data_IF_489414345838
#
_entry.id   IF_489414345838
#
_cell.length_a   1.000
_cell.length_b   1.000
_cell.length_c   1.000
_cell.angle_alpha   90.00
_cell.angle_beta   90.00
_cell.angle_gamma   90.00
#
_symmetry.space_group_name_H-M   'P 1'
#
loop_
_entity.id
_entity.type
_entity.pdbx_description
1 polymer ?
#
# COMPACT_ATOMS: atom_id res chain seq x y z
N UNK A 1 -19.85 14.26 6.10
CA UNK A 1 -19.92 13.10 5.94
C UNK A 1 -18.53 12.42 5.23
N UNK A 2 -17.87 11.68 6.11
CA UNK A 2 -16.88 10.88 5.87
C UNK A 2 -16.85 10.21 4.57
N UNK A 3 -15.97 10.55 2.85
CA UNK A 3 -16.14 9.32 2.01
C UNK A 3 -15.91 8.40 2.38
N UNK A 4 -16.25 6.83 1.63
CA UNK A 4 -15.55 5.66 2.12
C UNK A 4 -14.31 5.81 1.40
N UNK A 5 -13.15 5.03 1.95
CA UNK A 5 -12.19 4.97 0.59
C UNK A 5 -12.24 4.54 -1.04
N UNK A 6 -13.62 3.05 -0.55
CA UNK A 6 -13.99 3.03 -1.76
C UNK A 6 -14.55 3.31 -2.91
N UNK A 7 -15.30 4.50 -2.39
CA UNK A 7 -15.65 5.64 -3.06
C UNK A 7 -15.15 6.54 -3.96
N UNK A 8 -13.80 6.99 -3.33
CA UNK A 8 -12.94 7.16 -3.49
C UNK A 8 -12.15 6.84 -4.73
N UNK A 9 -11.48 5.33 -4.32
CA UNK A 9 -11.26 4.29 -5.22
C UNK A 9 -11.84 4.24 -6.49
N UNK A 10 -13.19 3.82 -6.75
CA UNK A 10 -13.92 3.82 -7.92
C UNK A 10 -14.31 5.32 -8.73
N UNK A 11 -13.96 5.90 -8.07
CA UNK A 11 -14.60 7.57 -9.16
C UNK A 11 -13.44 8.01 -9.56
N UNK A 12 -12.14 7.51 -8.69
CA UNK A 12 -10.89 8.04 -9.49
C UNK A 12 -9.81 7.22 -10.85
N UNK A 13 -10.69 5.87 -10.45
CA UNK A 13 -10.62 4.60 -11.88
C UNK A 13 -11.18 5.46 -13.19
N UNK A 14 -12.88 5.54 -12.63
CA UNK A 14 -13.31 5.98 -13.55
C UNK A 14 -13.16 7.38 -14.33
N UNK A 15 -12.28 8.12 -13.73
CA UNK A 15 -12.09 9.51 -14.07
C UNK A 15 -10.53 9.28 -14.96
N UNK A 16 -10.01 8.55 -14.10
CA UNK A 16 -8.30 8.60 -14.77
C UNK A 16 -8.72 7.44 -15.96
N UNK A 17 -9.23 6.24 -15.87
CA UNK A 17 -9.57 5.47 -17.13
C UNK A 17 -10.00 6.44 -18.45
N UNK A 18 -11.34 7.42 -18.25
CA UNK A 18 -11.76 8.72 -18.86
C UNK A 18 -10.86 9.21 -19.85
N UNK A 19 -9.60 9.72 -18.67
CA UNK A 19 -8.66 10.86 -19.50
C UNK A 19 -7.34 9.89 -19.97
N UNK A 20 -7.25 8.82 -19.54
CA UNK A 20 -5.83 7.80 -20.74
C UNK A 20 -6.10 6.71 -21.36
N UNK A 21 -7.51 6.60 -21.42
CA UNK A 21 -8.20 5.49 -22.12
C UNK A 21 -7.60 4.06 -21.93
N UNK A 22 -6.75 4.20 -21.01
CA UNK A 22 -6.71 2.57 -20.24
C UNK A 22 -7.26 2.43 -19.04
N UNK A 23 -7.29 1.05 -18.53
CA UNK A 23 -7.24 0.49 -17.55
C UNK A 23 -6.73 1.03 -16.41
N UNK A 24 -7.24 2.01 -15.89
CA UNK A 24 -6.40 1.89 -14.12
C UNK A 24 -6.86 1.48 -12.97
N UNK A 25 -6.18 0.44 -11.71
CA UNK A 25 -7.02 0.64 -10.35
C UNK A 25 -6.36 1.74 -9.44
N UNK A 26 -6.79 1.86 -8.66
CA UNK A 26 -6.85 3.23 -7.58
C UNK A 26 -6.50 2.43 -6.18
N UNK A 27 -5.64 2.88 -5.51
CA UNK A 27 -5.89 2.15 -4.27
C UNK A 27 -5.37 3.40 -3.02
N UNK A 28 -6.56 3.96 -1.95
CA UNK A 28 -5.99 4.37 -0.89
C UNK A 28 -5.10 4.00 0.08
N UNK A 29 -3.87 4.49 0.36
CA UNK A 29 -2.88 3.98 0.90
C UNK A 29 -2.86 3.93 2.58
N UNK A 30 -3.71 5.06 2.86
CA UNK A 30 -4.29 5.43 4.38
C UNK A 30 -5.06 4.55 4.79
N UNK A 31 -5.51 3.52 4.32
CA UNK A 31 -6.65 2.41 4.79
C UNK A 31 -6.04 0.94 4.27
N UNK A 32 -4.97 0.94 3.48
CA UNK A 32 -4.76 -0.56 2.57
C UNK A 32 -3.90 -0.65 3.52
N UNK A 33 -3.62 -2.56 3.50
CA UNK A 33 -3.26 -3.28 4.34
C UNK A 33 -1.88 -2.75 4.58
N UNK A 34 -0.80 -3.01 5.46
CA UNK A 34 0.67 -2.37 5.50
C UNK A 34 1.44 -2.91 4.30
N UNK A 35 1.40 -4.76 4.67
CA UNK A 35 2.26 -5.10 3.76
C UNK A 35 1.91 -4.57 2.24
N UNK A 36 1.08 -4.13 1.89
CA UNK A 36 0.74 -3.24 0.42
C UNK A 36 1.27 -2.28 0.42
N UNK A 37 1.02 -1.23 1.52
CA UNK A 37 1.63 -0.38 1.45
C UNK A 37 3.22 -0.18 1.38
N UNK A 38 3.67 -0.92 2.58
CA UNK A 38 5.19 -1.33 1.94
C UNK A 38 6.01 -1.55 0.71
N UNK A 39 5.11 -2.70 0.00
CA UNK A 39 5.41 -2.97 -1.19
C UNK A 39 5.35 -1.43 -2.50
N UNK A 40 4.06 -0.89 -2.27
CA UNK A 40 4.59 0.24 -3.07
C UNK A 40 5.61 1.52 -2.88
N UNK A 41 5.58 1.70 -1.47
CA UNK A 41 6.32 2.58 -0.96
C UNK A 41 7.91 1.91 -1.58
N UNK A 42 8.25 0.74 -1.54
CA UNK A 42 9.43 -0.03 -1.40
C UNK A 42 9.71 0.06 -3.56
N UNK A 43 8.84 -0.38 -4.02
CA UNK A 43 8.96 -1.06 -5.35
C UNK A 43 8.33 0.38 -6.25
N UNK A 44 7.56 1.15 -6.13
CA UNK A 44 6.65 2.09 -6.76
C UNK A 44 7.38 3.06 -6.82
N UNK A 45 6.68 3.89 -7.74
CA UNK A 45 7.48 5.19 -8.23
C UNK A 45 6.59 6.63 -7.92
N UNK A 46 7.49 7.59 -7.55
CA UNK A 46 7.11 8.58 -7.04
C UNK A 46 6.32 9.39 -7.96
N UNK A 47 5.19 9.76 -8.51
CA UNK A 47 4.75 10.27 -9.69
C UNK A 47 4.98 12.16 -9.28
N UNK A 48 3.87 12.33 -8.25
CA UNK A 48 4.17 14.07 -7.50
C UNK A 48 3.93 13.44 -5.53
N UNK A 49 5.06 14.32 -5.23
CA UNK A 49 4.98 14.54 -3.72
C UNK A 49 4.19 16.06 -3.59
N UNK A 50 3.51 16.52 -3.10
CA UNK A 50 2.64 17.49 -2.40
C UNK A 50 3.48 18.05 -1.07
N UNK A 51 3.50 17.23 -0.10
CA UNK A 51 3.60 17.83 1.29
C UNK A 51 4.97 16.84 1.61
N UNK A 52 6.09 16.86 1.52
CA UNK A 52 7.55 15.51 1.17
C UNK A 52 7.34 15.39 3.24
N UNK A 53 7.35 16.56 4.05
CA UNK A 53 6.95 16.46 5.44
C UNK A 53 6.38 15.22 5.78
N UNK A 54 5.17 15.35 5.27
CA UNK A 54 3.74 13.91 5.75
C UNK A 54 4.11 12.63 4.86
N UNK A 55 4.47 12.83 3.51
CA UNK A 55 4.49 11.78 3.24
C UNK A 55 6.13 10.73 3.72
N UNK A 56 7.07 11.42 4.12
CA UNK A 56 8.14 11.10 5.01
C UNK A 56 7.99 10.61 6.26
N UNK A 57 7.14 10.90 6.63
CA UNK A 57 6.59 10.67 8.44
C UNK A 57 5.48 9.28 8.08
N UNK A 58 4.33 9.42 7.11
CA UNK A 58 3.91 7.86 6.80
C UNK A 58 5.01 6.82 6.41
N UNK A 59 5.97 6.81 5.59
CA UNK A 59 6.86 5.93 4.72
C UNK A 59 7.02 5.36 6.24
N UNK A 60 7.60 6.08 7.62
CA UNK A 60 8.78 5.83 8.42
C UNK A 60 7.44 4.98 9.27
N UNK A 61 6.35 5.51 10.06
CA UNK A 61 5.59 4.56 10.20
C UNK A 61 4.96 3.49 9.64
N UNK A 62 4.95 3.22 8.31
CA UNK A 62 4.92 2.10 7.53
C UNK A 62 6.57 0.95 7.32
N UNK A 63 7.08 1.21 7.36
CA UNK A 63 8.43 0.78 7.53
C UNK A 63 8.67 0.32 8.96
N UNK A 64 8.77 0.89 10.06
CA UNK A 64 8.63 0.63 11.44
C UNK A 64 7.65 -0.73 11.82
N UNK A 65 6.53 -0.38 11.55
CA UNK A 65 5.45 -1.30 11.68
C UNK A 65 5.72 -3.13 10.77
N UNK A 66 6.08 -2.78 9.57
CA UNK A 66 6.47 -3.78 8.75
C UNK A 66 7.47 -4.48 8.56
N UNK A 67 9.02 -4.16 9.87
CA UNK A 67 9.80 -4.58 10.25
C UNK A 67 9.43 -5.05 11.64
N UNK A 68 8.43 -4.41 12.02
CA UNK A 68 8.21 -5.25 13.40
C UNK A 68 7.68 -6.90 12.81
N UNK A 69 7.07 -7.01 11.98
CA UNK A 69 6.48 -8.25 11.16
C UNK A 69 7.21 -9.15 10.55
N UNK A 70 7.83 -8.50 9.75
CA UNK A 70 8.63 -9.26 9.06
C UNK A 70 8.88 -10.34 9.77
N UNK A 71 9.71 -10.46 10.51
CA UNK A 71 10.24 -11.16 11.83
C UNK A 71 9.71 -12.44 11.66
N UNK A 72 8.36 -12.01 12.64
CA UNK A 72 7.52 -13.10 12.55
C UNK A 72 7.08 -13.67 11.34
N UNK A 73 6.69 -13.16 10.11
CA UNK A 73 6.04 -13.73 8.84
C UNK A 73 7.01 -14.40 8.44
N UNK A 74 8.68 -14.27 8.40
CA UNK A 74 9.64 -15.23 7.96
C UNK A 74 9.90 -16.33 8.93
N UNK A 75 9.48 -16.55 10.22
CA UNK A 75 9.48 -17.73 11.39
C UNK A 75 8.21 -18.46 10.88
N UNK A 76 7.00 -17.84 10.60
CA UNK A 76 6.24 -18.98 10.45
C UNK A 76 5.92 -19.62 8.64
N UNK A 77 6.72 -18.44 8.08
CA UNK A 77 7.09 -19.13 6.54
C UNK A 77 8.13 -20.55 6.57
N UNK A 78 8.79 -20.25 7.83
CA UNK A 78 10.05 -21.18 7.80
C UNK A 78 9.22 -22.93 8.46
N UNK A 79 8.67 -22.49 9.65
CA UNK A 79 7.55 -23.13 9.90
C UNK A 79 6.68 -24.51 9.01
N UNK A 80 5.70 -23.53 8.51
CA UNK A 80 5.52 -24.18 6.71
C UNK A 80 6.09 -25.04 5.94
N UNK A 81 7.21 -24.29 5.48
CA UNK A 81 7.92 -24.64 4.37
C UNK A 81 8.98 -26.50 4.92
N UNK A 82 9.33 -26.01 6.30
CA UNK A 82 10.06 -27.02 6.58
C UNK A 82 8.59 -28.42 7.91
N UNK A 83 7.59 -28.18 7.40
CA UNK A 83 6.54 -28.78 8.09
C UNK A 83 6.07 -30.32 7.44
N UNK A 84 6.96 -31.47 7.63
CA UNK A 84 5.94 -33.10 7.20
C UNK A 84 4.94 -32.73 6.57
N UNK A 85 5.25 -33.33 5.52
CA UNK A 85 3.73 -33.84 4.60
C UNK A 85 3.38 -34.90 5.06
#
# INVERSE_FOLDING_TARGET
MDRSPLEIEFEMEDKLEALTGYPVDVRVLNKAPTTFIFQVIKDGILIKDVEPDIRSDFEGIVFKKTHDFIRFQNEYLREIFNAPI
#
